data_IF_289699048468
#
_entry.id   IF_289699048468
#
_cell.length_a   1.000
_cell.length_b   1.000
_cell.length_c   1.000
_cell.angle_alpha   90.00
_cell.angle_beta   90.00
_cell.angle_gamma   90.00
#
_symmetry.space_group_name_H-M   'P 1'
#
loop_
_entity.id
_entity.type
_entity.pdbx_description
1 polymer ?
#
# COMPACT_ATOMS: atom_id res chain seq x y z
N UNK A 1 -1.18 -5.79 -5.46
CA UNK A 1 -0.21 -5.21 -4.86
C UNK A 1 -0.35 -3.89 -5.52
N UNK A 2 -0.52 -2.48 -4.48
CA UNK A 2 -0.70 -1.17 -4.97
C UNK A 2 0.69 -0.16 -4.40
N UNK A 3 1.26 0.12 -5.35
CA UNK A 3 2.47 0.99 -5.35
C UNK A 3 2.23 2.06 -5.34
N UNK A 4 1.51 3.05 -5.45
CA UNK A 4 1.49 4.47 -5.27
C UNK A 4 0.44 4.90 -5.64
N UNK A 5 0.12 6.25 -5.05
CA UNK A 5 -1.13 7.23 -5.70
C UNK A 5 -1.20 7.95 -6.90
N UNK A 6 -0.27 7.95 -7.78
CA UNK A 6 0.23 8.70 -8.92
C UNK A 6 0.90 7.60 -9.75
N UNK A 7 0.47 8.04 -11.20
CA UNK A 7 1.34 7.21 -11.73
C UNK A 7 3.22 7.06 -12.28
N UNK A 8 3.27 8.39 -11.58
CA UNK A 8 4.55 8.71 -11.29
C UNK A 8 5.23 7.92 -10.10
N UNK A 9 4.58 8.25 -8.65
CA UNK A 9 5.33 7.15 -8.11
C UNK A 9 4.83 6.01 -8.04
N UNK A 10 4.19 5.16 -8.62
CA UNK A 10 3.78 4.40 -8.80
C UNK A 10 5.29 3.58 -9.75
N UNK A 11 5.33 4.32 -11.06
CA UNK A 11 6.78 3.55 -12.10
C UNK A 11 8.04 3.98 -11.01
N UNK A 12 8.25 4.62 -10.07
CA UNK A 12 9.21 4.80 -9.54
C UNK A 12 9.28 3.63 -8.55
N UNK A 13 8.69 2.99 -7.72
CA UNK A 13 8.60 1.94 -7.13
C UNK A 13 8.12 0.88 -7.30
N UNK A 14 7.28 0.52 -8.52
CA UNK A 14 7.60 -1.13 -9.44
C UNK A 14 7.72 -1.14 -10.38
N UNK A 15 9.37 -0.23 -11.28
CA UNK A 15 9.40 0.28 -12.32
C UNK A 15 8.70 -1.20 -13.08
N UNK A 16 7.41 -0.83 -13.63
CA UNK A 16 6.58 -1.60 -14.53
C UNK A 16 7.23 -1.59 -16.15
N UNK A 17 7.20 -3.08 -16.64
CA UNK A 17 7.93 -2.57 -17.89
C UNK A 17 6.75 -2.49 -18.85
N UNK A 18 5.30 -2.31 -18.54
CA UNK A 18 4.09 -2.28 -19.70
C UNK A 18 4.27 -0.64 -19.69
N UNK A 19 3.98 -0.11 -20.59
CA UNK A 19 3.51 1.45 -20.78
C UNK A 19 2.11 1.85 -20.14
N UNK A 20 1.19 1.10 -20.24
CA UNK A 20 -0.13 1.38 -19.83
C UNK A 20 -0.61 0.30 -18.37
N UNK A 21 0.43 0.95 -17.56
CA UNK A 21 0.70 -0.37 -16.25
C UNK A 21 -0.36 0.45 -15.19
N UNK A 22 -0.40 1.81 -15.43
CA UNK A 22 -1.48 2.58 -14.67
C UNK A 22 -2.92 2.74 -14.74
N UNK A 23 -3.27 2.47 -15.78
CA UNK A 23 -4.62 2.44 -16.33
C UNK A 23 -4.99 0.83 -16.28
N UNK A 24 -3.98 -0.13 -16.61
CA UNK A 24 -4.36 -1.62 -15.67
C UNK A 24 -4.98 -1.98 -15.02
N UNK A 25 -3.87 -1.55 -13.98
CA UNK A 25 -3.50 -1.31 -12.85
C UNK A 25 -5.65 -0.88 -11.90
N UNK A 26 -5.33 0.48 -13.15
CA UNK A 26 -6.89 0.88 -11.88
C UNK A 26 -8.17 -0.28 -12.32
N UNK A 27 -7.81 -0.57 -13.60
CA UNK A 27 -9.48 -1.27 -14.35
C UNK A 27 -8.93 -2.58 -13.56
N UNK A 28 -8.25 -3.23 -13.05
CA UNK A 28 -8.10 -4.39 -12.48
C UNK A 28 -8.85 -3.66 -10.85
N UNK A 29 -8.07 -2.82 -10.20
CA UNK A 29 -8.44 -2.36 -8.57
C UNK A 29 -10.34 -2.24 -8.86
N UNK A 30 -10.33 -1.59 -10.11
CA UNK A 30 -12.17 -1.66 -10.08
C UNK A 30 -12.76 -2.93 -10.07
N UNK A 31 -12.04 -3.91 -10.40
CA UNK A 31 -12.96 -5.48 -10.46
C UNK A 31 -13.32 -6.25 -9.43
N UNK A 32 -12.43 -5.50 -7.94
CA UNK A 32 -12.70 -5.88 -6.35
C UNK A 32 -14.08 -5.90 -6.11
N UNK A 33 -14.62 -5.07 -6.70
CA UNK A 33 -15.95 -5.12 -6.10
C UNK A 33 -16.89 -6.26 -5.99
N UNK A 34 -16.62 -6.69 -7.60
CA UNK A 34 -17.05 -8.09 -7.99
C UNK A 34 -17.13 -9.64 -7.55
N UNK A 35 -16.29 -9.26 -6.73
CA UNK A 35 -15.48 -10.68 -5.83
C UNK A 35 -16.32 -10.57 -4.72
N UNK A 36 -16.63 -12.47 -4.73
CA UNK A 36 -17.27 -12.52 -3.36
C UNK A 36 -16.55 -13.15 -2.19
N UNK A 37 -15.36 -13.46 -2.84
CA UNK A 37 -14.47 -13.48 -1.25
C UNK A 37 -13.61 -12.36 -1.14
N UNK A 38 -12.64 -12.53 0.24
CA UNK A 38 -11.86 -11.52 0.90
C UNK A 38 -11.20 -11.04 -0.11
N UNK A 39 -11.02 -9.75 -0.13
CA UNK A 39 -10.00 -8.71 -1.40
C UNK A 39 -9.09 -8.06 -0.19
N UNK A 40 -7.99 -7.69 -0.57
CA UNK A 40 -6.81 -7.23 0.34
C UNK A 40 -6.16 -5.85 -0.92
N UNK A 41 -5.79 -4.70 -0.55
CA UNK A 41 -5.43 -3.91 -1.01
C UNK A 41 -3.99 -3.85 0.07
N UNK A 42 -2.93 -4.41 -0.67
CA UNK A 42 -1.62 -4.08 -0.32
C UNK A 42 -0.77 -3.26 -0.26
N UNK A 43 -0.50 -3.04 0.57
CA UNK A 43 0.82 -1.39 0.49
C UNK A 43 1.90 -1.74 1.11
N UNK A 44 3.33 -1.77 -0.06
CA UNK A 44 4.46 -2.18 0.80
C UNK A 44 5.31 -1.02 0.60
N UNK A 45 5.35 -0.52 1.88
CA UNK A 45 6.05 1.19 1.95
C UNK A 45 7.26 1.27 1.97
N UNK A 46 7.72 2.05 0.89
CA UNK A 46 9.40 2.28 1.10
C UNK A 46 10.10 3.96 1.22
N UNK A 47 10.53 4.26 1.98
CA UNK A 47 10.87 6.10 2.70
C UNK A 47 11.45 6.28 1.05
N UNK A 48 11.12 7.54 0.46
CA UNK A 48 11.54 7.98 -0.50
C UNK A 48 10.96 7.66 -1.80
N UNK A 49 10.05 6.94 -1.83
CA UNK A 49 9.41 6.21 -3.04
C UNK A 49 7.75 6.35 -3.05
N UNK A 50 7.27 5.85 -2.20
CA UNK A 50 5.83 5.53 -1.73
C UNK A 50 5.33 5.58 -0.44
N UNK A 51 6.15 5.81 0.26
CA UNK A 51 5.89 6.74 1.98
C UNK A 51 5.52 8.13 1.94
N UNK A 52 4.43 8.22 1.12
CA UNK A 52 4.18 9.43 1.46
C UNK A 52 2.11 9.50 0.79
N UNK A 53 1.85 10.33 0.98
CA UNK A 53 0.09 10.70 0.75
C UNK A 53 -1.20 9.26 1.24
N UNK A 54 -0.97 9.56 2.19
CA UNK A 54 -1.55 8.43 3.05
C UNK A 54 -3.30 8.70 2.95
N UNK A 55 -3.56 9.97 2.36
CA UNK A 55 -4.94 10.68 1.93
C UNK A 55 -5.02 10.34 0.70
N UNK A 56 -4.02 9.82 -0.21
CA UNK A 56 -4.49 9.31 -1.99
C UNK A 56 -4.93 7.70 -1.69
N UNK A 57 -4.19 7.02 -0.81
CA UNK A 57 -3.65 5.73 -0.35
C UNK A 57 -5.84 5.63 0.41
N UNK A 58 -6.34 5.71 0.94
CA UNK A 58 -7.59 6.52 1.47
C UNK A 58 -8.58 6.45 0.64
N UNK A 59 -8.30 7.36 -0.33
CA UNK A 59 -9.06 7.52 -1.68
C UNK A 59 -9.64 6.60 -2.30
N UNK A 60 -8.35 6.06 -2.64
CA UNK A 60 -8.27 4.97 -3.52
C UNK A 60 -8.86 4.15 -2.77
N UNK A 61 -9.17 3.45 -1.67
CA UNK A 61 -9.83 2.23 -0.45
C UNK A 61 -10.85 2.52 -0.97
N UNK A 62 -11.67 3.96 -0.77
CA UNK A 62 -13.06 3.78 -0.58
C UNK A 62 -13.74 3.76 -1.89
N UNK A 63 -12.78 4.10 -2.86
CA UNK A 63 -13.31 4.09 -4.45
C UNK A 63 -12.98 2.66 -4.64
N UNK A 64 -12.65 1.90 -4.39
CA UNK A 64 -12.15 0.62 -4.80
C UNK A 64 -12.57 -0.61 -4.16
N UNK A 65 -12.95 -0.19 -2.68
CA UNK A 65 -13.32 -0.98 -1.66
C UNK A 65 -12.96 -2.66 -1.11
N UNK A 66 -12.01 -2.66 -0.94
CA UNK A 66 -11.01 -4.16 -1.10
C UNK A 66 -11.55 -4.14 0.51
N UNK A 67 -11.73 -5.50 0.86
CA UNK A 67 -12.45 -5.97 2.23
C UNK A 67 -11.35 -5.68 3.23
N UNK A 68 -10.41 -5.79 2.86
CA UNK A 68 -8.72 -5.17 4.00
C UNK A 68 -7.80 -4.47 3.01
N UNK A 69 -7.14 -3.79 4.14
CA UNK A 69 -5.88 -2.81 3.70
C UNK A 69 -5.09 -3.23 4.43
N UNK A 70 -3.67 -3.86 3.56
CA UNK A 70 -2.39 -4.40 4.51
C UNK A 70 -1.89 -3.49 4.21
N UNK A 71 -1.05 -2.46 5.48
CA UNK A 71 -0.29 -1.41 5.39
C UNK A 71 1.22 -2.06 5.88
N UNK A 72 2.16 -2.38 4.55
CA UNK A 72 3.46 -2.74 5.05
C UNK A 72 4.55 -2.46 4.92
N UNK A 73 5.72 -1.92 6.07
CA UNK A 73 7.16 -1.63 5.42
C UNK A 73 7.91 -2.42 4.70
N UNK A 74 8.50 -2.02 3.89
CA UNK A 74 9.47 -2.92 3.12
C UNK A 74 10.20 -2.75 4.01
N UNK A 75 10.90 -4.30 3.34
CA UNK A 75 12.16 -5.00 4.49
C UNK A 75 13.49 -5.39 3.72
N UNK A 76 14.41 -5.03 4.04
CA UNK A 76 15.58 -5.09 2.88
C UNK A 76 16.33 -6.25 3.44
N UNK A 77 15.68 -7.30 2.86
CA UNK A 77 15.92 -8.77 2.71
C UNK A 77 16.67 -9.38 1.07
N UNK A 78 17.40 -10.49 1.16
CA UNK A 78 17.98 -10.72 0.29
C UNK A 78 18.48 -9.93 -1.31
N UNK A 79 17.51 -10.42 -2.81
CA UNK A 79 18.08 -9.24 -3.63
C UNK A 79 17.97 -7.63 -4.10
N UNK A 80 16.76 -7.86 -2.83
CA UNK A 80 16.28 -6.27 -2.54
C UNK A 80 17.00 -4.97 -1.83
N UNK A 81 18.25 -5.77 -1.54
CA UNK A 81 18.89 -5.19 -0.34
C UNK A 81 19.74 -4.18 -2.02
N UNK A 82 19.85 -4.62 -2.76
CA UNK A 82 20.79 -4.22 -4.19
C UNK A 82 19.84 -2.95 -5.16
N UNK A 83 18.90 -2.95 -4.68
CA UNK A 83 18.18 -1.74 -5.19
C UNK A 83 17.29 -0.83 -4.38
N UNK A 84 17.35 -1.13 -3.07
CA UNK A 84 16.94 -0.29 -1.39
C UNK A 84 17.84 -0.32 -0.43
N UNK A 85 18.22 0.91 0.15
CA UNK A 85 18.45 0.35 1.93
C UNK A 85 18.08 0.72 3.08
N UNK A 86 18.69 0.16 3.79
CA UNK A 86 17.90 -0.12 4.84
C UNK A 86 17.56 0.89 5.65
N UNK A 87 17.73 2.24 5.17
CA UNK A 87 17.38 4.17 5.60
C UNK A 87 15.92 4.00 4.96
N UNK A 88 15.64 3.50 4.00
CA UNK A 88 14.39 3.30 3.31
C UNK A 88 13.14 2.33 3.83
N UNK A 89 13.85 1.82 4.76
CA UNK A 89 12.43 0.96 5.70
C UNK A 89 11.86 1.56 6.37
N UNK A 90 11.09 1.66 6.76
CA UNK A 90 9.76 2.30 7.68
C UNK A 90 9.72 1.32 8.92
N UNK A 91 9.94 1.74 10.12
CA UNK A 91 9.66 1.50 11.38
C UNK A 91 8.13 1.00 11.39
N UNK A 92 7.85 0.04 12.53
CA UNK A 92 6.60 -0.31 12.80
C UNK A 92 5.64 0.78 13.06
N UNK A 93 6.31 1.85 14.18
CA UNK A 93 6.22 3.13 14.64
C UNK A 93 5.54 3.89 13.46
N UNK A 94 6.53 3.95 12.77
CA UNK A 94 5.99 5.46 11.48
C UNK A 94 4.56 4.14 10.44
N UNK A 95 4.77 2.97 10.36
CA UNK A 95 3.72 2.25 9.67
C UNK A 95 2.26 2.29 10.07
N UNK A 96 2.10 2.03 11.65
CA UNK A 96 1.31 2.85 12.76
C UNK A 96 0.64 3.38 12.06
N UNK A 97 1.29 4.85 12.05
CA UNK A 97 1.25 6.41 12.18
C UNK A 97 0.13 6.49 10.93
N UNK A 98 1.02 6.11 9.35
CA UNK A 98 0.61 5.82 8.52
C UNK A 98 -0.83 5.33 8.44
N UNK A 99 -0.79 4.38 8.85
CA UNK A 99 -2.17 3.38 8.72
C UNK A 99 -3.12 3.95 9.91
N UNK A 100 -2.55 5.12 10.57
CA UNK A 100 -4.20 5.75 11.56
C UNK A 100 -4.53 7.00 10.71
N UNK A 101 -3.29 7.70 9.73
CA UNK A 101 -3.72 8.68 8.84
C UNK A 101 -4.43 7.97 7.65
N UNK A 102 -4.78 6.46 7.15
CA UNK A 102 -5.29 6.07 5.96
C UNK A 102 -7.11 5.80 7.68
N UNK A 103 -6.83 5.39 8.41
CA UNK A 103 -7.95 5.17 8.97
C UNK A 103 -8.84 6.42 9.05
N UNK A 104 -8.23 7.61 9.05
CA UNK A 104 -8.53 8.81 9.59
C UNK A 104 -9.68 9.30 8.50
N UNK A 105 -9.08 9.01 7.08
CA UNK A 105 -9.67 9.53 5.86
C UNK A 105 -10.20 8.53 5.10
N UNK A 106 -10.61 7.53 6.02
CA UNK A 106 -11.41 6.31 4.73
C UNK A 106 -12.40 6.17 5.84
N UNK A 107 -12.96 4.94 5.49
CA UNK A 107 -14.17 4.02 5.75
C UNK A 107 -13.61 2.77 6.56
N UNK A 108 -12.07 2.52 6.96
CA UNK A 108 -11.30 1.47 7.01
C UNK A 108 -11.11 1.83 8.21
N UNK A 109 -10.99 0.90 9.48
CA UNK A 109 -10.35 0.82 10.76
C UNK A 109 -9.38 -0.23 11.20
N UNK A 110 -8.33 -0.15 11.73
CA UNK A 110 -7.49 -0.23 12.23
C UNK A 110 -8.05 -1.69 13.14
N UNK A 111 -7.77 -3.16 12.60
CA UNK A 111 -8.68 -4.21 13.45
C UNK A 111 -6.94 -5.29 13.80
N UNK A 112 -6.08 -4.71 13.45
CA UNK A 112 -5.13 -5.91 13.48
C UNK A 112 -3.26 -5.14 13.18
N UNK A 113 -2.69 -5.65 14.18
CA UNK A 113 -1.15 -5.49 13.77
C UNK A 113 0.06 -6.54 14.20
N UNK A 114 1.10 -6.80 12.95
CA UNK A 114 2.04 -7.36 13.81
C UNK A 114 3.45 -7.02 13.63
N UNK A 115 4.38 -6.65 14.92
CA UNK A 115 5.12 -5.48 14.78
C UNK A 115 6.68 -6.22 13.95
N UNK A 116 6.77 -7.67 14.25
CA UNK A 116 7.59 -8.64 13.97
C UNK A 116 7.95 -8.06 12.18
N UNK A 117 6.97 -8.00 11.70
CA UNK A 117 6.24 -7.88 10.27
C UNK A 117 6.08 -6.41 9.79
N UNK A 118 6.54 -5.35 10.34
CA UNK A 118 5.85 -3.85 10.26
C UNK A 118 4.63 -3.77 9.59
N UNK A 119 3.49 -4.92 9.80
CA UNK A 119 2.16 -4.98 9.39
C UNK A 119 1.29 -4.20 9.72
N UNK A 120 0.46 -3.31 9.28
CA UNK A 120 -1.14 -2.90 10.03
C UNK A 120 -2.39 -3.74 9.36
N UNK A 121 -3.34 -3.53 9.77
CA UNK A 121 -4.55 -4.48 9.08
C UNK A 121 -5.57 -3.50 9.37
N UNK A 122 -6.09 -3.31 8.28
CA UNK A 122 -7.51 -2.15 8.24
C UNK A 122 -8.56 -3.05 7.31
N UNK A 123 -9.99 -2.88 8.55
CA UNK A 123 -11.18 -3.28 7.74
C UNK A 123 -12.35 -2.64 7.81
N UNK A 124 -12.87 -2.47 6.75
CA UNK A 124 -14.09 -1.79 6.49
C UNK A 124 -15.30 -2.12 7.98
#
# INVERSE_FOLDING_TARGET
SFYGTTPEMYKRTAVPMIQDFWQRDMDSMGLLKQFDCNTFMRLTLSKGLNFMDPQGYAAFADKFEPKFIEVKGFMAVGGSRKAMKYEDMPFHNEIQDFAAEIERHSSYKIVDEKADSRVVLLSR
#
